data_IF_831078472375
#
_entry.id   IF_831078472375
#
_cell.length_a   1.000
_cell.length_b   1.000
_cell.length_c   1.000
_cell.angle_alpha   90.00
_cell.angle_beta   90.00
_cell.angle_gamma   90.00
#
_symmetry.space_group_name_H-M   'P 1'
#
loop_
_entity.id
_entity.type
_entity.pdbx_description
1 polymer ?
#
# COMPACT_ATOMS: atom_id res chain seq x y z
N UNK A 1 -9.32 6.92 -14.01
CA UNK A 1 -8.94 8.11 -13.77
C UNK A 1 -8.12 8.01 -11.99
N UNK A 2 -6.98 8.49 -12.09
CA UNK A 2 -5.78 8.60 -11.31
C UNK A 2 -5.13 9.32 -10.10
N UNK A 3 -5.76 8.81 -9.03
CA UNK A 3 -5.55 9.60 -7.85
C UNK A 3 -4.83 9.04 -6.64
N UNK A 4 -3.70 10.35 -6.50
CA UNK A 4 -2.01 10.12 -6.16
C UNK A 4 -2.72 10.28 -4.44
N UNK A 5 -2.60 8.97 -3.68
CA UNK A 5 -2.80 8.07 -2.32
C UNK A 5 -1.68 9.10 -1.81
N UNK A 6 -0.49 8.62 -1.59
CA UNK A 6 0.40 8.69 -1.03
C UNK A 6 1.64 7.80 -1.55
N UNK A 7 2.99 7.81 -0.72
CA UNK A 7 4.15 6.40 -0.53
C UNK A 7 3.83 5.48 0.42
N UNK A 8 4.32 4.04 0.05
CA UNK A 8 3.99 3.03 1.25
C UNK A 8 5.14 3.65 1.75
N UNK A 9 5.49 3.36 3.21
CA UNK A 9 5.80 3.60 4.19
C UNK A 9 6.77 2.87 4.53
N UNK A 10 7.62 1.57 3.81
CA UNK A 10 8.34 0.65 3.70
C UNK A 10 9.36 0.72 2.39
N UNK A 11 8.85 0.94 1.03
CA UNK A 11 9.75 1.11 -0.12
C UNK A 11 9.73 2.59 -0.54
N UNK A 12 8.66 3.15 -0.80
CA UNK A 12 8.86 4.13 -0.51
C UNK A 12 7.59 4.18 -2.47
N UNK A 13 7.54 3.39 -2.49
CA UNK A 13 6.43 3.25 -3.85
C UNK A 13 5.26 3.79 -3.66
N UNK A 14 5.07 4.74 -4.71
CA UNK A 14 4.22 5.64 -5.38
C UNK A 14 2.92 4.89 -4.94
N UNK A 15 1.54 4.99 -4.04
CA UNK A 15 0.41 4.49 -4.09
C UNK A 15 -0.48 5.48 -4.23
N UNK A 16 -1.69 4.68 -5.70
CA UNK A 16 -2.69 5.37 -6.17
C UNK A 16 -3.90 4.73 -6.48
N UNK A 17 -5.13 5.50 -6.02
CA UNK A 17 -6.21 4.87 -7.01
C UNK A 17 -6.35 4.85 -8.08
N UNK A 18 -6.65 3.95 -8.60
CA UNK A 18 -6.85 4.08 -9.90
C UNK A 18 -8.44 3.20 -10.36
N UNK A 19 -8.96 4.42 -11.04
CA UNK A 19 -10.47 3.84 -11.32
C UNK A 19 -11.44 3.38 -10.37
N UNK A 20 -11.15 4.12 -9.20
CA UNK A 20 -11.92 3.38 -7.75
C UNK A 20 -11.17 2.00 -7.49
N UNK A 21 -10.37 1.43 -8.02
CA UNK A 21 -9.11 0.57 -7.19
C UNK A 21 -8.07 0.78 -6.30
N UNK A 22 -8.06 0.84 -5.11
CA UNK A 22 -6.98 1.30 -4.43
C UNK A 22 -5.83 0.42 -4.21
N UNK A 23 -4.26 0.89 -5.11
CA UNK A 23 -3.23 -0.62 -5.29
C UNK A 23 -2.84 -0.34 -3.80
N UNK A 24 -3.46 -0.18 -2.67
CA UNK A 24 -2.38 -0.33 -1.12
C UNK A 24 -2.95 -0.57 -0.21
N UNK A 25 -2.58 -0.78 1.10
CA UNK A 25 -3.34 -0.87 2.09
C UNK A 25 -3.34 -0.17 3.31
N UNK A 26 -4.21 0.17 3.90
CA UNK A 26 -3.83 1.14 5.23
C UNK A 26 -4.20 0.21 6.41
N UNK A 27 -2.91 0.42 7.13
CA UNK A 27 -2.94 -0.66 8.87
C UNK A 27 -2.04 0.62 9.44
N UNK A 28 -2.76 0.68 10.65
CA UNK A 28 -2.27 1.61 12.33
C UNK A 28 -1.90 2.87 11.55
N UNK A 29 -2.86 3.17 10.57
CA UNK A 29 -2.70 4.92 10.47
C UNK A 29 -1.05 5.29 9.05
N UNK A 30 -0.47 4.10 8.49
CA UNK A 30 0.42 4.07 7.54
C UNK A 30 -0.17 3.03 6.51
N UNK A 31 0.27 3.32 5.33
CA UNK A 31 0.48 3.30 3.66
C UNK A 31 1.32 2.03 3.47
N UNK A 32 0.55 1.25 3.08
CA UNK A 32 1.80 0.19 2.69
C UNK A 32 1.46 0.00 1.20
N UNK A 33 1.87 -0.23 0.39
CA UNK A 33 2.00 -1.15 -1.10
C UNK A 33 1.93 -2.64 -0.78
N UNK A 34 0.79 -3.68 -1.39
CA UNK A 34 0.83 -4.58 -1.54
C UNK A 34 2.06 -5.73 -1.19
N UNK A 35 2.88 -5.28 -1.75
CA UNK A 35 4.07 -6.16 -1.65
C UNK A 35 4.69 -6.43 -0.29
N UNK A 36 4.98 -5.17 0.15
CA UNK A 36 5.29 -4.59 1.65
C UNK A 36 4.04 -5.58 2.55
N UNK A 37 3.16 -5.05 2.44
CA UNK A 37 2.12 -5.57 3.38
C UNK A 37 2.13 -6.97 3.43
N UNK A 38 2.24 -7.88 2.18
CA UNK A 38 2.14 -9.03 2.07
C UNK A 38 3.32 -9.98 2.90
N UNK A 39 4.33 -9.11 2.94
CA UNK A 39 5.73 -9.58 3.09
C UNK A 39 5.37 -9.40 5.09
N UNK A 40 5.13 -8.42 5.22
CA UNK A 40 4.74 -7.85 6.98
C UNK A 40 3.91 -8.79 7.76
N UNK A 41 2.80 -9.56 6.66
CA UNK A 41 2.19 -10.47 6.88
C UNK A 41 1.89 -12.09 6.84
N UNK A 42 2.83 -12.31 6.30
CA UNK A 42 2.94 -13.68 5.62
C UNK A 42 4.55 -14.07 6.61
N UNK A 43 5.29 -13.51 7.57
CA UNK A 43 6.12 -13.79 8.65
C UNK A 43 5.15 -14.78 10.03
N UNK A 44 4.47 -15.25 9.58
CA UNK A 44 3.47 -15.61 10.89
C UNK A 44 3.30 -16.96 10.53
N UNK A 45 4.49 -17.97 9.95
CA UNK A 45 4.70 -18.94 10.08
C UNK A 45 5.62 -19.83 10.34
#
# INVERSE_FOLDING_TARGET
MEEYLGQCSVCGKEIYCRDGFFEGVHEGGRLYCFECFKQLRQHSV
#
